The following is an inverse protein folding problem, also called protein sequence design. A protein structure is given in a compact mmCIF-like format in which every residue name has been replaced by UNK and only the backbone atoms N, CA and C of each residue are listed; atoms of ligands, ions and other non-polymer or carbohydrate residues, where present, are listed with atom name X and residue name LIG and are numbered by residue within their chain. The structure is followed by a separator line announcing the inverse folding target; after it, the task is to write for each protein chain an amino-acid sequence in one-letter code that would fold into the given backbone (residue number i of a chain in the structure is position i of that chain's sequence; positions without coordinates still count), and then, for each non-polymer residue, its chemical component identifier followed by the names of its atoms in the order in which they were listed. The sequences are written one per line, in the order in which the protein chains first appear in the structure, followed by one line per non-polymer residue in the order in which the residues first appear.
data_IF_952960157590
#
_entry.id   IF_952960157590
#
_cell.length_a   1.000
_cell.length_b   1.000
_cell.length_c   1.000
_cell.angle_alpha   90.00
_cell.angle_beta   90.00
_cell.angle_gamma   90.00
#
_symmetry.space_group_name_H-M   'P 1'
#
loop_
_entity.id
_entity.type
_entity.pdbx_description
1 polymer ?
#
# COMPACT_ATOMS: atom_id res chain seq x y z
N UNK A 1 -3.65 -11.86 -4.66
CA UNK A 1 -3.77 -10.43 -3.69
C UNK A 1 -3.64 -9.45 -5.05
N UNK A 2 -4.70 -8.54 -5.37
CA UNK A 2 -5.14 -7.62 -6.35
C UNK A 2 -4.71 -6.50 -5.88
N UNK A 3 -4.20 -5.19 -6.42
CA UNK A 3 -4.26 -3.78 -6.01
C UNK A 3 -5.03 -3.28 -7.12
N UNK A 4 -6.33 -2.63 -6.50
CA UNK A 4 -7.22 -2.38 -7.70
C UNK A 4 -6.70 -0.75 -8.70
N UNK A 5 -7.15 -1.05 -9.69
CA UNK A 5 -6.47 0.16 -10.70
C UNK A 5 -7.67 1.75 -9.85
N UNK A 6 -6.83 2.12 -9.26
CA UNK A 6 -7.18 3.54 -8.65
C UNK A 6 -6.66 5.20 -8.88
N UNK A 7 -8.15 5.74 -9.02
CA UNK A 7 -7.43 7.53 -9.36
C UNK A 7 -6.64 7.75 -8.32
N UNK A 8 -7.07 7.80 -7.16
CA UNK A 8 -6.21 7.89 -5.78
C UNK A 8 -4.36 7.56 -5.81
N UNK A 9 -4.32 6.41 -6.50
CA UNK A 9 -3.13 6.11 -7.05
C UNK A 9 -2.21 7.12 -7.95
N UNK A 10 -2.70 7.75 -9.23
CA UNK A 10 -2.35 8.56 -9.66
C UNK A 10 -2.39 10.17 -9.19
N UNK A 11 -3.08 10.45 -8.65
CA UNK A 11 -3.31 12.05 -7.96
C UNK A 11 -2.02 12.44 -6.44
N UNK A 12 -2.17 11.24 -5.54
CA UNK A 12 -0.97 11.56 -5.16
C UNK A 12 0.50 11.38 -5.01
N UNK A 13 0.82 10.50 -6.51
CA UNK A 13 1.89 10.18 -7.07
C UNK A 13 2.39 12.29 -7.47
N UNK A 14 1.13 12.51 -8.46
CA UNK A 14 1.43 13.47 -8.76
C UNK A 14 1.68 15.18 -7.46
N UNK A 15 0.70 14.70 -6.44
CA UNK A 15 1.17 15.17 -5.29
C UNK A 15 2.12 15.39 -4.15
N UNK A 16 3.17 13.95 -5.46
CA UNK A 16 4.45 13.60 -4.23
C UNK A 16 4.61 13.16 -2.55
N UNK A 17 2.65 12.88 -2.59
CA UNK A 17 2.52 12.32 -1.34
C UNK A 17 2.17 10.70 -1.23
N UNK A 18 2.59 10.17 0.21
CA UNK A 18 2.70 8.99 0.03
C UNK A 18 0.28 8.95 -0.03
N UNK A 19 0.41 6.90 -0.74
CA UNK A 19 -1.07 7.06 -0.58
C UNK A 19 -1.92 6.98 0.26
N UNK A 20 -1.74 6.02 1.41
CA UNK A 20 -2.38 6.15 2.79
C UNK A 20 -2.23 7.72 3.47
N UNK A 21 -1.06 8.75 2.90
CA UNK A 21 -1.55 10.34 3.37
C UNK A 21 -2.34 10.87 2.36
N UNK A 22 -2.62 10.62 1.59
CA UNK A 22 -3.01 11.76 0.46
C UNK A 22 -4.31 11.49 0.45
N UNK A 23 -5.20 9.71 0.98
CA UNK A 23 -5.83 9.48 0.40
C UNK A 23 -6.50 8.20 1.13
N UNK A 24 -5.99 8.54 2.57
CA UNK A 24 -6.47 6.49 3.13
C UNK A 24 -7.88 6.02 2.95
N UNK A 25 -8.93 6.61 2.78
CA UNK A 25 -9.80 6.02 2.54
C UNK A 25 -10.28 5.15 1.05
N UNK A 26 -9.03 5.26 0.41
CA UNK A 26 -9.00 4.95 -1.20
C UNK A 26 -8.87 2.74 -1.19
N UNK A 27 -9.34 2.39 -1.64
CA UNK A 27 -9.39 0.90 -1.96
C UNK A 27 -8.02 0.50 -1.81
N UNK A 28 -7.14 1.17 -2.52
CA UNK A 28 -5.82 0.93 -2.52
C UNK A 28 -4.90 1.22 -1.91
N UNK A 29 -5.52 2.24 -1.03
CA UNK A 29 -4.64 2.38 0.00
C UNK A 29 -4.52 1.33 1.24
N UNK A 30 -6.09 0.76 1.39
CA UNK A 30 -5.83 -0.19 2.25
C UNK A 30 -5.55 -1.62 1.64
N UNK A 31 -5.35 -1.54 0.31
CA UNK A 31 -5.08 -2.98 -0.11
C UNK A 31 -3.20 -3.06 -0.21
N UNK A 32 -2.72 -1.75 -0.59
CA UNK A 32 -1.41 -1.32 -0.31
C UNK A 32 -1.13 -1.66 1.04
N UNK A 33 -1.93 -1.59 2.07
CA UNK A 33 -1.79 -1.64 3.50
C UNK A 33 -1.63 -3.24 3.94
N UNK A 34 -2.94 -4.26 3.75
CA UNK A 34 -3.25 -5.19 3.42
C UNK A 34 -1.42 -5.88 2.83
N UNK A 35 -1.26 -5.52 1.77
CA UNK A 35 0.26 -6.22 1.33
C UNK A 35 1.04 -6.04 2.06
N UNK A 36 1.67 -5.09 2.47
CA UNK A 36 2.71 -4.44 3.43
C UNK A 36 2.52 -5.31 5.13
N UNK A 37 1.31 -5.54 5.62
CA UNK A 37 1.37 -6.84 6.52
C UNK A 37 1.93 -8.22 6.02
N UNK A 38 1.41 -8.39 5.01
CA UNK A 38 1.51 -10.24 4.50
C UNK A 38 2.83 -9.74 4.63
N UNK A 39 3.59 -9.06 3.30
CA UNK A 39 5.15 -9.26 3.94
C UNK A 39 5.76 -9.35 4.51
N UNK A 40 5.30 -8.22 6.03
CA UNK A 40 5.79 -8.28 6.92
C UNK A 40 5.86 -9.86 7.42
N UNK A 41 4.81 -10.00 7.63
CA UNK A 41 4.55 -11.48 8.33
C UNK A 41 5.30 -12.62 7.80
N UNK A 42 5.55 -12.34 6.23
CA UNK A 42 6.22 -13.77 5.54
C UNK A 42 7.17 -13.35 5.34
N UNK A 43 7.68 -12.10 4.59
CA UNK A 43 9.40 -12.29 4.75
C UNK A 43 10.29 -11.56 5.54
N UNK A 44 9.32 -10.70 6.92
CA UNK A 44 10.55 -10.92 8.19
C UNK A 44 10.83 -11.76 8.24
N UNK A 45 10.00 -12.60 8.94
CA UNK A 45 10.45 -14.05 9.33
C UNK A 45 11.84 -15.24 8.73
N UNK A 46 11.78 -14.30 7.48
CA UNK A 46 13.45 -15.06 6.56
C UNK A 46 14.79 -13.79 7.14
N UNK A 47 13.98 -12.86 7.72
CA UNK A 47 15.78 -12.18 7.90
C UNK A 47 16.30 -11.97 9.79
N UNK A 48 15.49 -13.16 10.24
CA UNK A 48 15.99 -13.49 11.28
C UNK A 48 16.63 -14.97 11.65
N UNK A 49 17.28 -15.03 10.70
CA UNK A 49 18.10 -16.54 10.79
C UNK A 49 19.70 -15.95 9.69
#
# INVERSE_FOLDING_TARGET
MTIHRDEAMAECLAAKQPLGEYRQDSLAAEEVLTLANWCLIHYSAGRAA
#
